data_IF_704343410565
#
_entry.id   IF_704343410565
#
_cell.length_a   1.000
_cell.length_b   1.000
_cell.length_c   1.000
_cell.angle_alpha   90.00
_cell.angle_beta   90.00
_cell.angle_gamma   90.00
#
_symmetry.space_group_name_H-M   'P 1'
#
loop_
_entity.id
_entity.type
_entity.pdbx_description
1 polymer ?
#
# COMPACT_ATOMS: atom_id res chain seq x y z
N UNK A 1 -16.80 3.77 2.31
CA UNK A 1 -16.27 5.24 2.91
C UNK A 1 -14.67 5.98 2.51
N UNK A 2 -14.70 6.65 1.67
CA UNK A 2 -13.54 7.01 1.47
C UNK A 2 -12.75 7.77 2.59
N UNK A 3 -11.35 7.41 3.18
CA UNK A 3 -11.57 8.24 3.79
C UNK A 3 -10.73 9.99 3.55
N UNK A 4 -10.25 9.99 2.47
CA UNK A 4 -9.26 11.39 1.72
C UNK A 4 -9.86 11.88 0.49
N UNK A 5 -11.81 11.45 0.29
CA UNK A 5 -12.38 12.18 -0.83
C UNK A 5 -14.08 12.35 0.30
N UNK A 6 -14.20 13.02 -0.15
CA UNK A 6 -15.61 13.72 0.37
C UNK A 6 -16.54 13.39 -0.49
N UNK A 7 -17.98 12.96 -0.35
CA UNK A 7 -19.17 13.27 -1.28
C UNK A 7 -20.52 12.86 -0.75
N UNK A 8 -21.30 14.54 -1.24
CA UNK A 8 -22.45 14.76 -0.28
C UNK A 8 -23.49 14.21 -0.38
N UNK A 9 -23.85 12.97 -1.30
CA UNK A 9 -24.58 11.93 -1.18
C UNK A 9 -24.64 10.77 -0.16
N UNK A 10 -23.16 10.69 0.05
CA UNK A 10 -23.11 9.32 0.72
C UNK A 10 -23.16 9.55 2.13
N UNK A 11 -23.84 9.13 2.93
CA UNK A 11 -24.35 9.39 4.33
C UNK A 11 -22.95 9.05 5.12
N UNK A 12 -21.96 8.02 4.99
CA UNK A 12 -20.84 7.40 5.89
C UNK A 12 -20.00 7.95 5.13
N UNK A 13 -19.65 9.00 4.12
CA UNK A 13 -18.85 9.88 3.29
C UNK A 13 -18.03 10.31 4.07
N UNK A 14 -16.30 9.64 4.61
CA UNK A 14 -15.62 11.12 4.79
C UNK A 14 -14.74 11.92 4.05
N UNK A 15 -13.25 12.03 4.31
CA UNK A 15 -13.24 13.07 2.95
C UNK A 15 -11.68 14.31 3.48
N UNK A 16 -12.06 13.99 4.53
CA UNK A 16 -11.16 15.11 5.93
C UNK A 16 -10.02 14.58 6.59
N UNK A 17 -9.50 12.60 6.90
CA UNK A 17 -8.61 12.36 7.74
C UNK A 17 -7.62 12.61 7.26
N UNK A 18 -6.39 13.17 8.00
CA UNK A 18 -5.08 13.92 7.70
C UNK A 18 -4.33 12.84 7.05
N UNK A 19 -3.80 13.24 6.03
CA UNK A 19 -3.04 11.87 4.92
C UNK A 19 -1.32 11.76 5.64
N UNK A 20 -1.40 12.33 7.25
CA UNK A 20 0.15 11.82 7.50
C UNK A 20 -0.73 10.50 8.87
N UNK A 21 -1.91 10.50 8.85
CA UNK A 21 -2.52 9.03 9.54
C UNK A 21 -2.31 8.20 8.72
N UNK A 22 -3.03 8.02 7.53
CA UNK A 22 -3.18 7.43 6.24
C UNK A 22 -1.75 6.75 6.61
N UNK A 23 -0.35 7.84 6.21
CA UNK A 23 0.71 7.45 5.63
C UNK A 23 1.12 6.23 7.01
N UNK A 24 1.01 6.83 8.02
CA UNK A 24 1.42 6.18 9.02
C UNK A 24 1.01 4.37 9.58
N UNK A 25 -0.26 4.35 9.09
CA UNK A 25 -0.93 3.72 9.01
C UNK A 25 0.30 2.49 8.15
N UNK A 26 0.27 3.10 6.71
CA UNK A 26 0.94 2.70 6.04
C UNK A 26 2.50 1.82 6.14
N UNK A 27 2.70 3.09 6.88
CA UNK A 27 4.60 2.27 7.32
C UNK A 27 4.09 1.52 8.64
N UNK A 28 3.43 1.12 9.46
CA UNK A 28 2.99 0.12 10.82
C UNK A 28 2.94 -0.72 10.20
N UNK A 29 1.27 -0.93 8.85
CA UNK A 29 1.50 -2.00 8.35
C UNK A 29 2.37 -2.57 7.30
N UNK A 30 3.34 -2.15 6.60
CA UNK A 30 4.53 -2.38 6.41
C UNK A 30 5.34 -3.06 7.01
N UNK A 31 5.83 -2.27 8.14
CA UNK A 31 6.53 -2.91 9.69
C UNK A 31 6.48 -3.84 9.90
N UNK A 32 5.18 -4.70 10.07
CA UNK A 32 4.48 -5.31 10.69
C UNK A 32 4.67 -6.77 9.85
N UNK A 33 4.32 -6.34 8.26
CA UNK A 33 4.40 -7.52 7.18
C UNK A 33 5.71 -7.99 7.13
N UNK A 34 6.84 -6.43 7.59
CA UNK A 34 8.36 -7.01 7.14
C UNK A 34 8.45 -8.08 8.34
N UNK A 35 8.16 -7.53 9.56
CA UNK A 35 8.36 -8.35 10.78
C UNK A 35 8.55 -9.86 10.59
N UNK A 36 7.12 -10.13 9.85
CA UNK A 36 6.30 -11.30 9.74
C UNK A 36 7.44 -12.26 8.61
N UNK A 37 7.91 -11.66 7.56
CA UNK A 37 9.32 -11.92 6.53
C UNK A 37 10.44 -12.51 7.98
N UNK A 38 11.10 -11.40 8.22
CA UNK A 38 12.31 -11.62 9.07
C UNK A 38 12.38 -12.55 9.74
N UNK A 39 11.10 -12.65 10.90
CA UNK A 39 10.44 -13.85 12.16
C UNK A 39 10.47 -15.40 11.56
N UNK A 40 10.55 -15.14 9.77
CA UNK A 40 10.32 -16.57 9.35
C UNK A 40 9.26 -17.40 9.29
N UNK A 41 8.31 -16.44 9.35
CA UNK A 41 6.90 -16.96 9.49
C UNK A 41 5.98 -16.93 8.12
N UNK A 42 6.65 -15.78 7.18
CA UNK A 42 5.84 -15.72 5.88
C UNK A 42 7.30 -15.63 4.99
N UNK A 43 7.33 -16.61 3.70
CA UNK A 43 8.74 -16.87 2.94
C UNK A 43 8.57 -15.91 1.87
N UNK A 44 7.19 -14.61 1.73
CA UNK A 44 7.06 -13.79 1.36
C UNK A 44 5.79 -12.69 1.34
N UNK A 45 5.72 -11.97 1.51
CA UNK A 45 4.68 -10.45 1.90
C UNK A 45 4.68 -9.85 0.77
N UNK A 46 3.08 -9.52 0.49
CA UNK A 46 3.01 -8.43 -0.64
C UNK A 46 2.24 -7.39 -0.13
N UNK A 47 2.61 -6.14 -0.02
CA UNK A 47 2.07 -4.85 0.04
C UNK A 47 1.19 -4.17 -1.10
N UNK A 48 -0.10 -4.14 -0.86
CA UNK A 48 -0.90 -3.93 -2.07
C UNK A 48 -1.41 -2.60 -1.69
N UNK A 49 -0.99 -1.55 -2.81
CA UNK A 49 -1.72 -0.09 -2.47
C UNK A 49 -3.16 -0.27 -4.26
N UNK A 50 -4.06 0.90 -3.77
CA UNK A 50 -4.76 0.74 -4.36
C UNK A 50 -5.39 1.85 -4.58
N UNK A 51 -4.73 2.83 -5.56
CA UNK A 51 -4.90 4.17 -6.01
C UNK A 51 -5.88 4.61 -6.69
N UNK A 52 -7.19 5.38 -6.44
CA UNK A 52 -7.95 6.24 -7.48
C UNK A 52 -6.79 7.62 -7.90
N UNK A 53 -7.14 7.47 -9.40
CA UNK A 53 -7.09 9.00 -9.71
C UNK A 53 -7.52 10.46 -8.61
N UNK A 54 -8.66 10.16 -8.58
CA UNK A 54 -9.54 11.49 -7.73
C UNK A 54 -8.95 11.43 -6.34
N UNK A 55 -8.64 10.72 -5.55
CA UNK A 55 -7.78 11.02 -4.40
C UNK A 55 -6.63 10.80 -4.69
N UNK A 56 -5.63 9.99 -5.87
CA UNK A 56 -4.31 10.08 -5.22
C UNK A 56 -3.35 11.37 -5.77
N UNK A 57 -4.28 11.94 -6.46
CA UNK A 57 -3.54 13.33 -7.91
C UNK A 57 -4.21 14.15 -6.93
N UNK A 58 -4.79 14.02 -5.45
CA UNK A 58 -5.00 15.91 -4.72
C UNK A 58 -3.28 15.96 -4.42
N UNK A 59 -3.11 17.69 -4.47
CA UNK A 59 -1.89 17.89 -4.08
C UNK A 59 -1.18 16.87 -2.49
N UNK A 60 -2.07 16.85 -1.52
CA UNK A 60 -1.53 16.76 -0.63
C UNK A 60 -1.47 15.29 0.12
N UNK A 61 -2.25 14.44 -1.07
CA UNK A 61 -1.89 13.39 -1.29
C UNK A 61 -1.31 12.41 -2.21
N UNK A 62 -1.11 13.18 -3.17
CA UNK A 62 0.63 12.81 -3.82
C UNK A 62 1.60 12.78 -3.31
N UNK A 63 1.76 14.12 -2.47
CA UNK A 63 2.79 14.57 -1.60
C UNK A 63 2.87 12.97 -0.36
N UNK A 64 2.06 12.81 -0.06
CA UNK A 64 2.05 11.50 1.48
C UNK A 64 2.57 10.51 0.01
N UNK A 65 2.22 9.93 -1.06
CA UNK A 65 2.41 8.95 -1.56
C UNK A 65 3.90 9.10 -1.67
N UNK A 66 4.18 10.30 -1.75
CA UNK A 66 5.71 10.50 -2.37
C UNK A 66 6.77 10.49 -1.34
N UNK A 67 6.70 10.63 -0.36
CA UNK A 67 7.27 10.33 1.54
C UNK A 67 7.16 9.17 1.57
N UNK A 68 6.03 8.33 1.33
CA UNK A 68 5.74 6.60 1.45
C UNK A 68 6.78 6.29 0.51
N UNK A 69 6.99 6.46 -0.84
CA UNK A 69 7.78 5.79 -1.70
C UNK A 69 9.24 5.92 -1.51
N UNK A 70 9.75 7.01 -1.15
CA UNK A 70 11.32 7.71 -0.68
C UNK A 70 11.17 6.49 0.48
N UNK A 71 10.22 5.98 2.07
CA UNK A 71 10.30 5.55 2.55
C UNK A 71 10.85 4.27 2.54
N UNK A 72 9.98 3.71 1.42
CA UNK A 72 9.76 2.62 1.28
C UNK A 72 11.13 2.29 0.50
N UNK A 73 11.45 2.77 -0.29
CA UNK A 73 12.80 2.65 -1.68
C UNK A 73 13.91 2.59 -0.78
N UNK A 74 13.78 3.28 1.07
CA UNK A 74 15.43 3.04 1.73
C UNK A 74 15.13 1.95 1.94
N UNK A 75 14.52 0.39 2.06
CA UNK A 75 14.86 -0.62 2.28
C UNK A 75 15.72 -1.52 1.28
N UNK A 76 16.32 -0.98 0.32
CA UNK A 76 16.84 -1.28 -0.77
C UNK A 76 16.43 -2.62 -0.91
N UNK A 77 17.16 -3.92 -1.40
CA UNK A 77 16.97 -4.79 -2.50
C UNK A 77 15.77 -6.05 -1.50
N UNK A 78 15.40 -5.32 -0.37
CA UNK A 78 14.55 -6.13 0.48
C UNK A 78 12.87 -6.06 0.13
N UNK A 79 13.08 -4.75 -0.75
CA UNK A 79 11.85 -4.38 -1.42
C UNK A 79 11.88 -4.52 -2.92
N UNK A 80 10.77 -5.26 -3.46
CA UNK A 80 10.23 -5.17 -5.31
C UNK A 80 8.88 -4.77 -5.19
N UNK A 81 9.48 -3.90 -6.49
CA UNK A 81 8.15 -2.91 -6.83
C UNK A 81 7.34 -3.92 -8.15
N UNK A 82 6.71 -4.78 -8.09
CA UNK A 82 5.80 -5.67 -8.95
C UNK A 82 4.43 -5.46 -9.38
N UNK A 83 4.29 -5.57 -10.93
CA UNK A 83 2.80 -5.85 -11.35
C UNK A 83 1.89 -6.59 -10.22
N UNK A 84 0.66 -6.41 -10.19
CA UNK A 84 -0.25 -7.46 -10.02
C UNK A 84 -0.36 -8.78 -10.86
N UNK A 85 0.33 -8.88 -12.08
CA UNK A 85 0.66 -10.11 -13.11
C UNK A 85 1.65 -10.32 -12.45
N UNK A 86 2.66 -9.67 -12.46
CA UNK A 86 3.92 -10.60 -12.01
C UNK A 86 3.56 -11.15 -10.30
N UNK A 87 2.81 -10.69 -9.56
CA UNK A 87 2.81 -11.35 -8.53
C UNK A 87 1.81 -13.05 -8.33
N UNK A 88 0.62 -12.50 -9.23
CA UNK A 88 -0.36 -13.91 -9.71
C UNK A 88 0.70 -14.80 -10.32
N UNK A 89 1.13 -14.50 -11.08
CA UNK A 89 2.22 -15.30 -11.96
C UNK A 89 3.55 -16.14 -11.40
N UNK A 90 3.97 -15.51 -10.34
CA UNK A 90 5.10 -16.11 -9.33
C UNK A 90 3.61 -17.16 -8.25
N UNK A 91 2.63 -16.56 -7.65
CA UNK A 91 1.96 -17.03 -7.26
C UNK A 91 1.69 -18.87 -7.47
N UNK A 92 1.25 -18.48 -9.14
CA UNK A 92 0.83 -19.78 -9.58
C UNK A 92 1.81 -20.66 -10.19
N UNK A 93 3.19 -19.93 -10.14
CA UNK A 93 4.72 -21.03 -10.37
C UNK A 93 4.91 -21.82 -9.01
N UNK A 94 4.89 -20.86 -8.12
CA UNK A 94 5.32 -21.58 -6.85
C UNK A 94 3.90 -22.44 -6.16
N UNK A 95 2.45 -22.67 -6.54
CA UNK A 95 1.88 -23.20 -6.04
C UNK A 95 1.04 -24.53 -7.20
N UNK A 96 1.73 -24.28 -8.09
CA UNK A 96 1.78 -25.49 -9.89
C UNK A 96 0.07 -25.30 -10.17
N UNK A 97 -0.74 -24.12 -10.32
CA UNK A 97 -2.18 -24.15 -10.52
C UNK A 97 -1.63 -24.07 -12.24
N UNK A 98 -2.13 -24.87 -12.69
CA UNK A 98 -1.99 -25.39 -14.25
C UNK A 98 -2.84 -23.94 -15.51
#
# INVERSE_FOLDING_TARGET
MTPMQFFPNVPNSQGFVDVRLIERMWMDRFKWLKSEVEDGREDMTIFALVLHPDTSGMAHVIGMIQRFLTWIKSFGDEVEFCTYEQIATEFARKNKIS
#
